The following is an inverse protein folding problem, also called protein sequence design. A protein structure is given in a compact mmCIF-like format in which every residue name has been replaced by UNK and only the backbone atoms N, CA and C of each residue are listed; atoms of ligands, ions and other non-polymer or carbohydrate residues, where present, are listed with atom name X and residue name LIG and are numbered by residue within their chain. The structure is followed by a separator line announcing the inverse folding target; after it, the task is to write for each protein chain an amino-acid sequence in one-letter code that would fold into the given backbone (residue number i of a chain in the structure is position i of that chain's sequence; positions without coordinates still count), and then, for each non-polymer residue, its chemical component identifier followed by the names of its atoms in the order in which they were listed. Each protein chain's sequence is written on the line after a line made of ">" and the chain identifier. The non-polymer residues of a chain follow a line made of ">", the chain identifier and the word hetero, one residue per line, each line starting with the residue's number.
data_IF_406257159627
#
_entry.id   IF_406257159627
#
_cell.length_a   1.000
_cell.length_b   1.000
_cell.length_c   1.000
_cell.angle_alpha   90.00
_cell.angle_beta   90.00
_cell.angle_gamma   90.00
#
_symmetry.space_group_name_H-M   'P 1'
#
loop_
_entity.id
_entity.type
_entity.pdbx_description
1 polymer ?
#
# COMPACT_ATOMS: atom_id res chain seq x y z
N UNK A 1 -5.22 14.70 4.86
CA UNK A 1 -3.67 14.56 3.91
C UNK A 1 -3.32 15.28 2.34
N UNK A 2 -3.50 15.18 1.43
CA UNK A 2 -3.27 15.45 -0.05
C UNK A 2 -3.58 17.14 -0.04
N UNK A 3 -4.71 17.63 0.66
CA UNK A 3 -4.81 19.22 0.59
C UNK A 3 -3.56 19.77 1.46
N UNK A 4 -2.87 19.19 2.74
CA UNK A 4 -1.84 19.70 3.30
C UNK A 4 -0.55 19.41 2.53
N UNK A 5 -0.06 18.19 1.88
CA UNK A 5 0.99 18.29 1.30
C UNK A 5 0.98 19.08 -0.10
N UNK A 6 -0.21 19.26 -0.76
CA UNK A 6 -0.13 20.12 -2.08
C UNK A 6 0.51 19.50 -3.46
N UNK A 7 0.05 18.39 -3.78
CA UNK A 7 1.64 17.84 -4.38
C UNK A 7 1.39 18.80 -5.73
N UNK A 8 2.15 19.01 -6.38
CA UNK A 8 2.44 19.54 -8.10
C UNK A 8 2.93 18.62 -8.77
N UNK A 9 3.31 19.02 -9.99
CA UNK A 9 3.69 18.29 -11.62
C UNK A 9 5.20 18.18 -10.94
N UNK A 10 5.54 18.43 -10.01
CA UNK A 10 7.41 18.40 -10.20
C UNK A 10 7.54 17.17 -8.93
N UNK A 11 6.58 16.77 -7.81
CA UNK A 11 6.41 16.20 -7.20
C UNK A 11 6.14 14.24 -7.49
N UNK A 12 7.00 13.35 -6.97
CA UNK A 12 6.53 11.76 -6.89
C UNK A 12 5.72 11.72 -5.50
N UNK A 13 4.61 11.20 -5.86
CA UNK A 13 3.71 10.44 -5.00
C UNK A 13 3.70 8.98 -5.54
N UNK A 14 4.18 8.12 -4.23
CA UNK A 14 4.28 6.64 -3.87
C UNK A 14 3.40 6.46 -2.97
N UNK A 15 1.87 5.43 -3.58
CA UNK A 15 1.61 5.08 -2.96
C UNK A 15 1.68 3.24 -2.61
N UNK A 16 1.75 2.68 -1.42
CA UNK A 16 2.24 1.73 -0.84
C UNK A 16 1.44 0.52 -1.05
N UNK A 17 0.28 0.55 -1.64
CA UNK A 17 -0.80 -0.23 -1.88
C UNK A 17 -1.87 -0.58 -0.82
N UNK A 18 -2.96 -1.13 -1.04
CA UNK A 18 -3.74 -1.82 -0.22
C UNK A 18 -5.29 -0.74 0.14
N UNK A 19 -5.44 0.09 -1.30
CA UNK A 19 -5.91 0.84 -1.84
C UNK A 19 -8.06 1.25 -1.21
N UNK A 20 -8.55 0.00 -1.68
CA UNK A 20 -10.01 0.16 -1.14
C UNK A 20 -10.34 -0.64 -0.33
N UNK A 21 -9.92 -1.91 0.24
CA UNK A 21 -10.73 -2.54 1.45
C UNK A 21 -10.18 -1.77 3.15
N UNK A 22 -11.68 -2.30 3.89
CA UNK A 22 -11.68 -1.51 5.18
C UNK A 22 -12.64 -0.26 5.45
N UNK A 23 -11.79 0.57 5.02
CA UNK A 23 -12.56 2.06 4.82
C UNK A 23 -13.12 2.85 6.20
N UNK A 24 -13.28 1.88 7.49
CA UNK A 24 -13.91 2.16 8.94
C UNK A 24 -14.91 2.24 8.39
N UNK A 25 -15.66 3.38 9.51
CA UNK A 25 -17.21 2.62 9.50
C UNK A 25 -18.51 2.97 7.89
N UNK A 26 -17.66 4.73 7.05
CA UNK A 26 -18.07 5.06 6.29
C UNK A 26 -17.26 4.56 4.89
N UNK A 27 -16.89 3.61 4.52
CA UNK A 27 -15.91 3.11 3.45
C UNK A 27 -16.56 4.04 1.60
N UNK A 28 -16.19 4.27 1.35
CA UNK A 28 -16.14 4.64 -0.45
C UNK A 28 -15.47 4.81 -1.56
N UNK A 29 -14.93 3.09 -1.61
CA UNK A 29 -13.97 2.66 -2.10
C UNK A 29 -13.88 3.29 -4.09
N UNK A 30 -14.87 4.12 -4.12
CA UNK A 30 -14.93 4.63 -5.37
C UNK A 30 -14.76 5.93 -5.51
N UNK A 31 -14.85 6.40 -3.84
CA UNK A 31 -14.50 8.01 -3.72
C UNK A 31 -12.46 7.77 -3.99
N UNK A 32 -11.95 6.68 -3.21
CA UNK A 32 -10.89 6.41 -3.25
C UNK A 32 -10.60 6.51 -4.60
N UNK A 33 -10.81 5.56 -5.66
CA UNK A 33 -10.84 5.65 -6.68
C UNK A 33 -10.50 6.94 -7.06
N UNK A 34 -11.30 7.52 -7.74
CA UNK A 34 -11.26 8.71 -8.03
C UNK A 34 -10.50 9.85 -7.71
N UNK A 35 -10.47 9.95 -6.56
CA UNK A 35 -9.35 10.52 -5.62
C UNK A 35 -7.24 10.28 -6.14
N UNK A 36 -7.29 8.97 -6.44
CA UNK A 36 -6.18 8.61 -6.80
C UNK A 36 -5.79 9.09 -8.18
N UNK A 37 -6.71 8.81 -8.76
CA UNK A 37 -7.15 9.01 -10.62
C UNK A 37 -6.62 11.00 -10.72
N UNK A 38 -7.60 11.18 -9.88
CA UNK A 38 -7.48 12.83 -10.03
C UNK A 38 -5.76 12.97 -9.24
N UNK A 39 -5.93 12.59 -8.52
CA UNK A 39 -4.08 12.76 -7.81
C UNK A 39 -2.81 12.73 -9.22
N UNK A 40 -3.03 11.30 -10.14
CA UNK A 40 -2.21 11.70 -11.07
C UNK A 40 -2.37 12.30 -12.08
N UNK A 41 -3.24 13.28 -12.19
CA UNK A 41 -3.13 14.10 -13.16
C UNK A 41 -2.44 15.32 -12.80
N UNK A 42 -2.23 15.83 -11.75
CA UNK A 42 -1.59 16.63 -10.35
C UNK A 42 -0.17 16.40 -10.23
N UNK A 43 0.02 15.24 -9.78
CA UNK A 43 1.40 14.74 -9.52
C UNK A 43 2.02 13.81 -10.68
N UNK A 44 3.03 13.33 -10.00
CA UNK A 44 3.75 11.67 -10.90
C UNK A 44 3.51 10.73 -9.94
N UNK A 45 2.13 10.00 -10.14
CA UNK A 45 1.61 9.16 -9.31
C UNK A 45 2.31 7.92 -9.55
N UNK A 46 3.04 7.12 -8.42
CA UNK A 46 3.41 5.79 -9.08
C UNK A 46 2.43 5.09 -7.80
N UNK A 47 2.16 3.87 -7.79
CA UNK A 47 1.41 2.98 -7.04
C UNK A 47 1.52 1.41 -7.21
N UNK A 48 2.02 0.72 -5.95
CA UNK A 48 2.49 -0.22 -5.44
C UNK A 48 1.24 -1.23 -5.32
N UNK A 49 1.69 -2.22 -6.14
CA UNK A 49 -0.10 -3.23 -5.65
C UNK A 49 -0.01 -4.01 -4.36
N UNK A 50 -0.95 -3.84 -3.51
CA UNK A 50 -1.16 -4.43 -2.46
C UNK A 50 -1.88 -5.44 -2.02
N UNK A 51 -1.76 -6.50 -1.46
CA UNK A 51 -2.36 -7.51 -1.16
C UNK A 51 -4.17 -7.74 -1.60
N UNK A 52 -4.70 -6.95 -0.62
CA UNK A 52 -6.47 -6.81 -0.60
C UNK A 52 -6.63 -5.94 -1.90
N UNK A 53 -5.43 -4.99 -3.08
CA UNK A 53 -5.93 -4.93 -4.18
C UNK A 53 -5.58 -6.09 -5.41
N UNK A 54 -4.92 -6.63 -4.68
CA UNK A 54 -4.57 -8.51 -5.62
C UNK A 54 -5.58 -8.92 -5.49
N UNK A 55 -6.32 -9.44 -4.40
CA UNK A 55 -7.64 -9.95 -3.52
C UNK A 55 -8.72 -9.08 -4.49
N UNK A 56 -8.91 -7.76 -4.63
CA UNK A 56 -9.77 -7.37 -5.21
C UNK A 56 -10.11 -7.55 -6.76
N UNK A 57 -8.80 -7.30 -7.49
CA UNK A 57 -8.44 -7.67 -8.78
C UNK A 57 -9.43 -9.36 -9.27
N UNK A 58 -8.80 -10.04 -8.61
CA UNK A 58 -8.76 -11.35 -8.51
C UNK A 58 -10.08 -11.76 -8.34
N UNK A 59 -10.66 -11.30 -7.55
CA UNK A 59 -12.05 -11.29 -7.53
C UNK A 59 -13.40 -10.50 -8.73
N UNK A 60 -12.57 -9.43 -9.10
CA UNK A 60 -13.28 -8.78 -10.39
C UNK A 60 -13.22 -9.41 -11.39
N UNK A 61 -12.18 -10.30 -11.70
CA UNK A 61 -11.88 -11.14 -13.28
C UNK A 61 -12.93 -12.48 -13.04
N UNK A 62 -12.88 -13.28 -11.58
CA UNK A 62 -13.97 -13.89 -11.46
C UNK A 62 -15.02 -13.90 -11.39
N UNK A 63 -15.96 -12.83 -10.98
CA UNK A 63 -17.05 -12.45 -10.71
C UNK A 63 -17.97 -12.50 -12.20
N UNK A 64 -16.58 -11.26 -13.21
CA UNK A 64 -17.21 -10.63 -14.22
C UNK A 64 -17.28 -11.96 -15.54
N UNK A 65 -16.11 -12.90 -15.37
CA UNK A 65 -15.04 -13.81 -16.09
C UNK A 65 -16.57 -14.33 -16.34
N UNK A 66 -17.14 -15.08 -14.95
CA UNK A 66 -18.31 -16.29 -15.06
C UNK A 66 -19.39 -16.38 -15.87
N UNK A 67 -20.10 -17.05 -16.07
CA UNK A 67 -21.71 -16.80 -16.60
C UNK A 67 -22.21 -16.64 -15.05
N UNK A 68 -24.14 -16.12 -15.64
CA UNK A 68 -24.71 -16.00 -14.30
C UNK A 68 -24.89 -17.32 -13.57
N UNK A 69 -25.37 -18.53 -14.18
CA UNK A 69 -25.59 -19.65 -13.32
C UNK A 69 -24.17 -19.74 -12.37
N UNK A 70 -22.53 -19.65 -12.61
CA UNK A 70 -21.80 -19.87 -11.67
C UNK A 70 -21.84 -18.81 -11.21
N UNK A 71 -22.06 -17.58 -11.53
CA UNK A 71 -21.52 -16.42 -10.44
C UNK A 71 -22.65 -16.67 -8.55
N UNK A 72 -23.63 -17.27 -9.38
CA UNK A 72 -24.12 -17.83 -8.35
C UNK A 72 -23.46 -18.78 -7.33
N UNK A 73 -22.49 -19.73 -7.77
CA UNK A 73 -21.68 -20.47 -7.01
C UNK A 73 -20.20 -19.82 -6.65
N UNK A 74 -20.43 -18.81 -6.69
CA UNK A 74 -19.06 -17.96 -6.63
C UNK A 74 -18.61 -17.32 -4.68
N UNK A 75 -18.05 -17.62 -3.84
CA UNK A 75 -17.90 -17.08 -2.78
C UNK A 75 -17.94 -15.77 -2.46
N UNK A 76 -19.10 -15.18 -1.59
CA UNK A 76 -18.96 -13.25 -1.68
C UNK A 76 -17.37 -12.93 -1.16
N UNK A 77 -17.39 -11.91 -1.73
CA UNK A 77 -16.05 -10.93 -1.56
C UNK A 77 -15.63 -10.67 -0.11
N UNK A 78 -14.77 -10.97 0.65
CA UNK A 78 -14.60 -11.02 2.09
C UNK A 78 -14.32 -9.80 2.63
N UNK A 79 -14.13 -8.82 1.97
CA UNK A 79 -14.33 -7.30 1.83
C UNK A 79 -15.75 -6.42 1.64
N UNK A 80 -15.85 -5.23 1.69
CA UNK A 80 -16.85 -4.71 1.62
C UNK A 80 -16.32 -3.87 0.21
N UNK A 81 -15.55 -3.73 -0.05
CA UNK A 81 -15.05 -3.17 -1.51
C UNK A 81 -16.10 -3.06 -3.06
N UNK A 82 -15.54 -4.44 -3.36
CA UNK A 82 -16.13 -4.78 -4.21
C UNK A 82 -17.97 -4.71 -4.36
N UNK A 83 -18.48 -4.68 -3.02
CA UNK A 83 -20.43 -5.02 -3.26
C UNK A 83 -20.48 -3.46 -3.37
N UNK A 84 -19.20 -2.72 -2.57
CA UNK A 84 -19.81 -1.02 -2.58
C UNK A 84 -19.45 0.02 -4.47
N UNK A 85 -18.16 -1.02 -5.23
CA UNK A 85 -18.42 -0.59 -6.06
C UNK A 85 -18.55 -0.86 -7.26
N UNK A 86 -19.51 -2.04 -7.50
CA UNK A 86 -20.50 -3.07 -8.38
C UNK A 86 -21.82 -2.03 -8.64
N UNK A 87 -22.31 -1.81 -7.79
CA UNK A 87 -23.58 -0.80 -8.17
C UNK A 87 -23.19 0.70 -8.70
N UNK A 88 -21.94 1.35 -8.00
CA UNK A 88 -21.64 2.18 -8.42
C UNK A 88 -20.50 2.67 -10.12
N UNK A 89 -19.96 1.63 -10.67
CA UNK A 89 -18.84 1.51 -11.35
C UNK A 89 -19.89 0.69 -12.68
N UNK A 90 -19.42 0.57 -13.89
CA UNK A 90 -20.23 -0.15 -15.15
C UNK A 90 -18.91 -1.39 -14.89
N UNK A 91 -19.04 -2.46 -15.03
CA UNK A 91 -18.32 -3.83 -15.77
C UNK A 91 -17.24 -3.64 -16.15
N UNK A 92 -17.06 -3.03 -17.24
CA UNK A 92 -16.24 -2.52 -17.81
C UNK A 92 -15.29 -1.64 -17.03
N UNK A 93 -15.72 -0.72 -16.52
CA UNK A 93 -14.46 0.32 -15.31
C UNK A 93 -14.31 -0.90 -14.15
N UNK A 94 -14.63 -1.74 -13.73
CA UNK A 94 -14.27 -3.04 -13.07
C UNK A 94 -13.47 -3.27 -13.38
N UNK A 95 -13.29 -4.21 -14.79
CA UNK A 95 -12.50 -4.85 -15.31
C UNK A 95 -10.89 -4.13 -16.05
N UNK A 96 -11.15 -2.57 -16.26
CA UNK A 96 -10.13 -1.61 -16.56
C UNK A 96 -9.50 -1.57 -14.97
N UNK A 97 -10.15 -1.85 -13.90
CA UNK A 97 -9.23 -1.30 -12.66
C UNK A 97 -8.64 -2.80 -12.66
N UNK A 98 -9.19 -3.43 -12.52
CA UNK A 98 -8.83 -5.08 -12.29
C UNK A 98 -7.10 -5.40 -13.38
N UNK A 99 -7.06 -4.89 -14.57
CA UNK A 99 -5.99 -4.85 -15.12
C UNK A 99 -5.19 -3.56 -14.72
N UNK A 100 -5.39 -2.38 -14.32
CA UNK A 100 -4.42 -1.19 -13.71
C UNK A 100 -4.16 -2.15 -12.46
N UNK A 101 -4.80 -3.04 -11.58
CA UNK A 101 -4.13 -3.56 -10.36
C UNK A 101 -2.96 -4.15 -10.82
N UNK A 102 -3.34 -5.09 -11.91
CA UNK A 102 -2.70 -6.41 -11.74
C UNK A 102 -1.35 -5.90 -12.56
N UNK A 103 -1.41 -5.05 -13.03
CA UNK A 103 -0.14 -4.32 -14.25
C UNK A 103 0.58 -3.34 -13.00
N UNK A 104 0.42 -2.58 -11.76
CA UNK A 104 0.98 -2.23 -10.70
C UNK A 104 2.16 -3.14 -10.41
N UNK A 105 3.44 -2.53 -10.20
CA UNK A 105 4.51 -3.17 -9.57
C UNK A 105 4.49 -3.76 -8.05
N UNK A 106 4.93 -4.20 -7.36
CA UNK A 106 5.41 -5.20 -6.68
C UNK A 106 6.26 -4.78 -5.49
N UNK A 107 7.32 -3.53 -6.69
CA UNK A 107 8.39 -2.70 -5.77
C UNK A 107 8.99 -1.68 -6.75
N UNK A 108 9.56 -0.41 -6.14
CA UNK A 108 10.21 0.27 -6.80
C UNK A 108 11.70 0.38 -6.04
N UNK A 109 11.87 1.10 -6.86
CA UNK A 109 13.67 1.62 -6.19
C UNK A 109 13.21 3.18 -6.85
N UNK A 110 13.97 4.08 -5.85
CA UNK A 110 14.23 5.47 -6.14
C UNK A 110 15.41 6.05 -5.40
N UNK A 111 16.18 7.08 -6.28
CA UNK A 111 17.29 7.42 -5.47
C UNK A 111 17.17 8.78 -5.18
N UNK A 112 17.33 9.20 -4.00
CA UNK A 112 17.82 10.19 -3.56
C UNK A 112 18.57 11.27 -3.07
N UNK A 113 19.41 11.97 -3.54
CA UNK A 113 20.87 12.35 -3.27
C UNK A 113 21.65 11.18 -3.73
N UNK A 114 22.62 10.62 -1.92
CA UNK A 114 22.94 9.89 -2.09
C UNK A 114 22.44 8.96 -1.32
N UNK A 115 21.08 8.42 -1.05
CA UNK A 115 20.43 7.22 -0.76
C UNK A 115 19.69 6.76 -1.57
N UNK A 116 19.49 5.46 -1.59
CA UNK A 116 18.23 4.45 -2.06
C UNK A 116 17.63 3.62 -1.18
N UNK A 117 16.54 4.01 -1.84
CA UNK A 117 15.22 3.76 -0.99
C UNK A 117 14.36 2.55 -2.16
N UNK A 118 13.71 1.27 -1.39
CA UNK A 118 13.19 0.60 -1.86
C UNK A 118 12.01 0.71 -1.44
N UNK A 119 10.67 0.33 -2.02
CA UNK A 119 9.69 0.49 -1.50
C UNK A 119 8.65 -0.62 -2.14
N UNK A 120 7.83 -1.04 -1.15
CA UNK A 120 6.79 -2.36 -1.39
C UNK A 120 5.72 -2.74 -0.22
N UNK A 121 4.87 -3.33 -0.68
CA UNK A 121 3.84 -3.00 0.14
C UNK A 121 4.48 -3.74 1.69
N UNK A 122 4.69 -5.07 1.64
CA UNK A 122 5.08 -5.57 2.78
C UNK A 122 6.28 -6.05 3.24
N UNK A 123 6.96 -6.17 2.68
CA UNK A 123 8.77 -6.24 2.37
C UNK A 123 9.33 -6.14 1.10
N UNK A 124 10.45 -5.75 1.14
CA UNK A 124 11.62 -4.83 0.08
C UNK A 124 12.73 -6.32 0.07
N UNK A 125 13.06 -6.19 -1.10
CA UNK A 125 14.54 -7.11 -1.67
C UNK A 125 15.32 -6.61 -2.48
N UNK A 126 17.04 -6.81 -2.21
CA UNK A 126 17.93 -6.31 -3.37
C UNK A 126 17.57 -6.89 -4.31
N UNK A 127 17.22 -5.56 -5.60
CA UNK A 127 17.13 -5.67 -6.68
C UNK A 127 17.82 -6.72 -7.42
N UNK A 128 19.63 -6.82 -7.23
CA UNK A 128 20.04 -7.62 -7.69
C UNK A 128 19.92 -9.12 -7.38
N UNK A 129 19.17 -9.53 -6.34
CA UNK A 129 18.91 -11.23 -6.07
C UNK A 129 17.82 -11.31 -7.24
N UNK A 130 17.23 -12.92 -7.35
CA UNK A 130 17.00 -13.46 -8.27
C UNK A 130 15.64 -12.74 -7.75
N UNK A 131 14.53 -12.95 -8.74
CA UNK A 131 13.06 -12.75 -8.74
C UNK A 131 12.46 -13.52 -7.30
N UNK A 132 12.06 -12.57 -6.71
CA UNK A 132 10.98 -13.53 -5.41
C UNK A 132 9.88 -13.52 -5.72
N UNK A 133 9.10 -14.60 -5.23
CA UNK A 133 7.55 -14.82 -5.13
C UNK A 133 6.94 -13.83 -4.72
N UNK A 134 6.02 -13.25 -5.41
CA UNK A 134 4.89 -11.97 -5.64
C UNK A 134 4.35 -12.30 -3.96
N UNK A 135 3.84 -13.21 -3.12
CA UNK A 135 3.53 -13.12 -2.02
C UNK A 135 4.53 -12.37 -1.16
N UNK A 136 5.54 -12.67 -1.33
CA UNK A 136 6.41 -11.95 -0.01
C UNK A 136 6.76 -10.29 -0.56
N UNK A 137 6.51 -9.94 -1.69
CA UNK A 137 6.52 -8.75 -1.45
C UNK A 137 4.93 -7.92 -0.77
N UNK A 138 4.17 -8.82 -1.51
CA UNK A 138 2.96 -8.37 -0.95
C UNK A 138 2.33 -9.15 0.68
N UNK A 139 2.79 -9.68 1.17
CA UNK A 139 2.16 -10.47 2.50
C UNK A 139 3.71 -10.57 3.28
N UNK A 140 4.70 -10.51 2.82
CA UNK A 140 6.15 -10.79 3.79
C UNK A 140 6.56 -12.28 4.11
N UNK A 141 7.50 -12.39 5.28
CA UNK A 141 8.00 -13.61 5.90
C UNK A 141 6.74 -13.44 6.73
N UNK A 142 6.52 -15.05 6.85
CA UNK A 142 5.62 -15.53 8.52
C UNK A 142 6.41 -14.98 9.39
N UNK A 143 7.50 -14.69 9.52
CA UNK A 143 9.18 -14.52 10.79
C UNK A 143 9.45 -12.99 10.06
N UNK A 144 9.24 -12.10 10.87
CA UNK A 144 10.28 -10.46 9.97
C UNK A 144 11.10 -9.83 11.07
N UNK A 145 11.16 -10.57 11.61
CA UNK A 145 12.41 -9.90 12.68
C UNK A 145 13.63 -9.64 12.48
N UNK A 146 14.01 -10.30 11.82
CA UNK A 146 15.62 -9.79 11.30
C UNK A 146 14.97 -8.92 9.75
N UNK A 147 14.25 -9.08 9.03
CA UNK A 147 14.33 -7.93 8.20
C UNK A 147 13.82 -6.56 8.90
N UNK A 148 12.97 -6.51 10.15
CA UNK A 148 12.69 -5.21 10.84
C UNK A 148 13.99 -4.78 11.60
N UNK A 149 14.85 -5.82 11.79
CA UNK A 149 16.12 -5.33 12.29
C UNK A 149 17.28 -4.66 11.85
N UNK A 150 17.26 -5.58 10.23
CA UNK A 150 18.66 -4.87 9.25
C UNK A 150 17.95 -4.39 8.10
N UNK A 151 17.05 -4.69 7.65
CA UNK A 151 17.01 -4.33 6.24
C UNK A 151 17.44 -4.71 5.30
N UNK A 152 17.51 -4.29 4.25
CA UNK A 152 17.89 -4.40 2.63
C UNK A 152 19.67 -3.70 3.14
N UNK A 153 20.54 -4.51 2.68
CA UNK A 153 21.33 -3.86 2.34
C UNK A 153 21.95 -2.77 1.51
N UNK A 154 22.46 -1.31 2.06
CA UNK A 154 22.53 -0.41 1.37
C UNK A 154 21.23 0.44 0.36
N UNK A 155 20.37 -0.17 1.14
CA UNK A 155 18.99 0.67 1.04
C UNK A 155 18.56 0.89 1.77
N UNK A 156 17.41 2.03 2.15
CA UNK A 156 16.59 2.56 3.15
C UNK A 156 14.97 1.66 2.37
N UNK A 157 14.51 1.08 3.26
CA UNK A 157 13.37 0.11 2.57
C UNK A 157 11.81 0.83 3.61
N UNK A 158 10.89 0.98 2.48
CA UNK A 158 9.33 1.69 2.94
C UNK A 158 8.53 0.33 2.56
N UNK A 159 7.81 0.43 3.65
CA UNK A 159 6.53 -0.59 3.51
C UNK A 159 5.51 -0.08 4.75
N UNK A 160 4.15 -0.70 4.06
CA UNK A 160 3.18 -0.84 4.41
C UNK A 160 2.51 -2.26 5.13
N UNK A 161 1.67 -2.40 4.50
CA UNK A 161 1.00 -3.89 5.19
C UNK A 161 0.82 -4.52 6.44
N UNK A 162 1.83 -4.40 7.02
CA UNK A 162 1.76 -4.99 8.70
C UNK A 162 1.61 -3.00 9.51
N UNK A 163 0.34 -2.80 10.43
CA UNK A 163 0.07 -2.15 11.18
C UNK A 163 1.69 -1.96 12.29
N UNK A 164 2.27 -0.75 12.16
CA UNK A 164 3.13 -0.24 13.36
C UNK A 164 3.12 -0.39 14.59
N UNK A 165 1.85 -0.39 15.12
CA UNK A 165 1.45 -1.04 16.37
C UNK A 165 2.22 -2.07 16.80
N UNK A 166 2.24 -3.29 15.69
CA UNK A 166 2.89 -4.79 16.39
C UNK A 166 4.37 -4.29 17.01
N UNK A 167 5.04 -3.05 16.28
CA UNK A 167 6.11 -2.74 16.93
C UNK A 167 6.20 -2.57 18.34
N UNK A 168 5.49 -2.15 18.96
CA UNK A 168 4.78 -1.34 20.32
C UNK A 168 5.94 -1.63 21.55
N UNK A 169 6.43 -2.94 21.16
CA UNK A 169 7.52 -3.31 22.45
C UNK A 169 8.90 -3.78 21.41
N UNK A 170 9.11 -3.48 20.55
CA UNK A 170 10.48 -4.04 19.54
C UNK A 170 11.57 -3.12 20.04
N UNK A 171 12.30 -3.53 21.04
CA UNK A 171 13.64 -3.21 21.23
C UNK A 171 14.67 -2.25 20.33
N UNK A 172 14.42 -2.76 19.37
CA UNK A 172 15.27 -2.58 18.02
C UNK A 172 14.66 -1.46 17.06
N UNK A 173 14.15 -0.41 17.46
CA UNK A 173 13.43 0.63 16.61
C UNK A 173 12.53 1.53 17.73
N UNK A 174 11.56 2.82 16.72
CA UNK A 174 10.93 3.27 17.70
C UNK A 174 10.09 4.31 16.67
N UNK A 175 8.75 4.48 17.16
CA UNK A 175 8.18 5.28 16.36
C UNK A 175 8.35 6.73 16.71
N UNK A 176 8.21 7.07 15.36
CA UNK A 176 8.74 8.77 14.99
C UNK A 176 7.89 10.40 15.55
N UNK A 177 6.57 9.64 15.91
CA UNK A 177 5.85 10.64 16.28
C UNK A 177 5.07 10.47 17.04
N UNK A 178 5.54 9.06 17.98
CA UNK A 178 4.34 8.89 19.26
C UNK A 178 3.96 7.16 19.05
N UNK A 179 2.95 6.91 19.63
CA UNK A 179 2.20 5.62 19.18
C UNK A 179 1.36 5.69 18.39
N UNK A 180 1.18 4.64 17.27
CA UNK A 180 0.76 5.14 16.28
C UNK A 180 1.12 5.81 15.11
N UNK A 181 2.25 6.21 15.16
CA UNK A 181 2.79 6.60 13.93
C UNK A 181 4.02 5.81 13.11
N UNK A 182 4.28 6.28 12.13
CA UNK A 182 5.64 5.78 11.34
C UNK A 182 6.47 5.19 12.43
N UNK A 183 6.95 4.00 12.37
CA UNK A 183 7.84 3.27 12.96
C UNK A 183 9.20 2.87 12.19
N UNK A 184 10.31 3.30 12.78
CA UNK A 184 11.60 2.72 12.04
C UNK A 184 12.38 1.95 13.02
N UNK A 185 13.19 1.31 12.52
CA UNK A 185 14.30 0.49 13.16
C UNK A 185 15.54 1.34 13.49
N UNK A 186 16.45 0.79 14.29
CA UNK A 186 17.75 1.43 15.10
C UNK A 186 18.67 1.95 13.57
N UNK A 187 18.61 1.26 13.08
CA UNK A 187 19.61 1.91 11.48
C UNK A 187 19.06 2.35 10.95
N UNK A 188 17.82 2.95 11.16
CA UNK A 188 17.37 4.38 10.09
C UNK A 188 17.61 3.94 8.94
N UNK A 189 16.93 2.33 8.29
CA UNK A 189 16.89 1.88 7.20
C UNK A 189 15.87 0.78 6.82
N UNK A 190 14.68 0.68 7.55
CA UNK A 190 13.61 0.15 7.72
C UNK A 190 12.21 1.11 7.98
N UNK A 191 11.39 1.45 7.25
CA UNK A 191 10.12 2.54 7.38
C UNK A 191 8.92 1.67 7.61
N UNK A 192 8.20 2.03 8.73
CA UNK A 192 6.81 0.71 8.67
C UNK A 192 5.80 2.29 8.53
N UNK A 193 5.35 2.30 7.12
CA UNK A 193 4.20 3.39 7.27
C UNK A 193 2.55 2.96 7.62
N UNK A 194 2.37 1.72 7.18
CA UNK A 194 1.23 1.10 7.91
C UNK A 194 0.51 2.29 9.39
N UNK A 195 -0.05 2.79 9.71
CA UNK A 195 0.06 3.36 10.80
C UNK A 195 -1.71 3.19 11.41
N UNK A 196 -2.08 2.16 10.81
CA UNK A 196 -3.58 0.90 11.28
C UNK A 196 -5.12 2.39 10.09
N UNK A 197 -4.67 3.13 9.05
CA UNK A 197 -6.08 3.44 8.15
C UNK A 197 -7.12 2.54 8.06
N UNK A 198 -7.99 3.47 8.36
CA UNK A 198 -9.53 2.81 8.80
C UNK A 198 -9.67 1.84 9.95
N UNK A 199 -8.77 1.36 11.00
CA UNK A 199 -8.97 1.13 12.33
C UNK A 199 -9.47 2.39 13.11
N UNK A 200 -9.86 2.29 14.06
CA UNK A 200 -10.69 2.99 15.02
C UNK A 200 -9.71 4.25 15.87
N UNK A 201 -8.32 3.87 15.97
CA UNK A 201 -6.90 4.84 16.33
C UNK A 201 -6.00 4.65 15.35
N UNK A 202 -6.45 4.12 14.36
CA UNK A 202 -5.48 4.23 12.70
C UNK A 202 -5.19 5.84 11.92
N UNK A 203 -4.06 5.83 11.54
CA UNK A 203 -3.65 6.77 10.68
C UNK A 203 -3.59 6.71 9.60
N UNK A 204 -3.74 7.34 8.37
CA UNK A 204 -3.12 7.25 7.00
C UNK A 204 -1.64 8.28 7.47
N UNK A 205 -0.43 7.95 6.36
CA UNK A 205 0.38 8.75 6.82
C UNK A 205 1.46 8.43 5.65
N UNK A 206 2.34 9.89 6.01
CA UNK A 206 2.63 9.81 4.57
C UNK A 206 4.30 10.10 4.89
N UNK A 207 5.14 10.16 4.42
CA UNK A 207 6.84 10.59 4.60
C UNK A 207 7.26 11.28 3.26
N UNK A 208 7.86 12.91 3.45
CA UNK A 208 8.81 13.02 2.59
C UNK A 208 9.53 12.80 2.66
N UNK A 209 10.85 12.22 1.90
CA UNK A 209 12.21 11.56 1.33
C UNK A 209 12.99 12.39 1.54
N UNK A 210 12.65 13.86 0.83
CA UNK A 210 13.75 14.64 0.88
C UNK A 210 14.10 14.87 2.13
N UNK A 211 13.17 15.57 2.62
CA UNK A 211 12.97 16.34 3.75
C UNK A 211 12.68 15.60 5.46
N UNK A 212 11.97 14.75 5.41
CA UNK A 212 11.60 13.34 6.12
C UNK A 212 10.93 14.50 7.20
N UNK A 213 9.98 15.42 6.47
CA UNK A 213 8.50 15.77 6.95
C UNK A 213 7.05 14.27 6.56
N UNK A 214 6.56 14.90 8.22
CA UNK A 214 5.57 13.85 8.42
C UNK A 214 4.16 14.30 8.13
N UNK A 215 3.49 13.32 7.26
CA UNK A 215 2.19 14.38 7.27
C UNK A 215 1.24 12.72 8.19
N UNK A 216 -0.08 13.39 8.48
CA UNK A 216 -0.96 12.04 9.18
C UNK A 216 -2.32 13.15 9.03
N UNK A 217 -3.45 11.94 9.07
CA UNK A 217 -4.70 12.19 8.55
C UNK A 217 -5.63 11.26 9.17
#
# INVERSE_FOLDING_TARGET
>A
MIDQIAPSRQDEIVLLGDAFDRGGENPDPVGVYFRICRLGMHANLRWIRGNHDQLLAEYIYSYYGACEKERRSIQPYQYNSFDLMKDRLAPVDMLDLADLIKGLPLQIEINIGSKKYLLAHAMTFDPALVEQDDTLYLEGLYDMEEYWRQGVKGYVSLVGHTDSSYQYNNPHGRYLDGNHSIWTNDLENVYMLDCGCGLSNGRLACICLETGERFYA
#
